data_IF_897886720483
#
_entry.id   IF_897886720483
#
_cell.length_a   1.000
_cell.length_b   1.000
_cell.length_c   1.000
_cell.angle_alpha   90.00
_cell.angle_beta   90.00
_cell.angle_gamma   90.00
#
_symmetry.space_group_name_H-M   'P 1'
#
loop_
_entity.id
_entity.type
_entity.pdbx_description
1 polymer ?
#
# COMPACT_ATOMS: atom_id res chain seq x y z
N UNK A 1 7.44 15.04 -3.73
CA UNK A 1 7.33 15.09 -5.37
C UNK A 1 7.26 15.90 -6.45
N UNK A 2 7.91 15.81 -7.53
CA UNK A 2 7.96 16.59 -8.40
C UNK A 2 7.19 15.71 -9.32
N UNK A 3 6.77 16.93 -11.10
CA UNK A 3 6.16 16.46 -12.42
C UNK A 3 7.01 15.63 -12.45
N UNK A 4 6.99 14.31 -13.22
CA UNK A 4 7.47 13.58 -13.61
C UNK A 4 8.32 11.70 -12.67
N UNK A 5 7.02 12.38 -11.53
CA UNK A 5 7.92 11.17 -10.73
C UNK A 5 7.48 9.63 -11.52
N UNK A 6 7.99 8.59 -10.88
CA UNK A 6 7.82 7.64 -10.92
C UNK A 6 6.66 6.75 -9.84
N UNK A 7 5.92 5.92 -10.03
CA UNK A 7 5.09 4.82 -9.07
C UNK A 7 4.66 3.53 -9.66
N UNK A 8 4.38 3.27 -8.98
CA UNK A 8 3.92 1.54 -9.04
C UNK A 8 2.10 1.50 -7.81
N UNK A 9 1.22 0.93 -8.88
CA UNK A 9 -0.06 0.85 -8.59
C UNK A 9 -0.09 -1.09 -8.30
N UNK A 10 0.55 -1.09 -6.88
CA UNK A 10 0.67 -2.56 -6.34
C UNK A 10 -0.62 -3.05 -5.91
N UNK A 11 -1.32 -4.06 -6.75
CA UNK A 11 -2.42 -4.81 -6.31
C UNK A 11 -3.35 -4.02 -6.91
N UNK A 12 -3.57 -3.55 -7.83
CA UNK A 12 -4.30 -2.31 -8.43
C UNK A 12 -5.58 -3.01 -9.01
N UNK A 13 -5.77 -4.56 -9.07
CA UNK A 13 -7.12 -5.06 -9.39
C UNK A 13 -6.95 -5.13 -10.73
N UNK A 14 -8.52 -5.37 -11.36
CA UNK A 14 -8.57 -5.13 -12.86
C UNK A 14 -9.07 -3.70 -13.35
N UNK A 15 -9.01 -2.98 -12.37
CA UNK A 15 -9.67 -1.48 -12.44
C UNK A 15 -8.81 -0.50 -11.80
N UNK A 16 -7.23 -0.31 -12.20
CA UNK A 16 -6.57 0.99 -11.47
C UNK A 16 -6.73 2.09 -11.73
N UNK A 17 -8.13 2.31 -10.44
CA UNK A 17 -8.61 3.92 -10.80
C UNK A 17 -7.57 5.03 -10.34
N UNK A 18 -7.06 4.88 -9.34
CA UNK A 18 -5.60 5.94 -8.56
C UNK A 18 -4.88 5.80 -9.33
N UNK A 19 -4.38 4.55 -10.38
CA UNK A 19 -3.21 5.19 -10.95
C UNK A 19 -3.83 6.08 -12.36
N UNK A 20 -4.80 5.88 -12.65
CA UNK A 20 -5.54 6.91 -13.64
C UNK A 20 -5.65 8.23 -13.34
N UNK A 21 -5.75 7.97 -12.11
CA UNK A 21 -5.97 9.66 -11.57
C UNK A 21 -4.50 10.41 -11.71
N UNK A 22 -3.47 9.47 -11.13
CA UNK A 22 -2.31 9.87 -11.16
C UNK A 22 -1.86 10.16 -12.78
N UNK A 23 -1.87 9.49 -13.45
CA UNK A 23 -1.70 9.26 -14.97
C UNK A 23 -2.07 11.65 -15.31
N UNK A 24 -3.27 11.04 -15.24
CA UNK A 24 -4.02 12.24 -15.40
C UNK A 24 -2.85 13.65 -15.07
N UNK A 25 -2.63 13.69 -13.74
CA UNK A 25 -1.42 14.46 -12.97
C UNK A 25 -0.38 14.49 -13.81
N UNK A 26 -0.35 14.10 -14.55
CA UNK A 26 1.19 13.50 -15.68
C UNK A 26 2.46 12.79 -14.62
N UNK A 27 2.02 12.20 -13.48
CA UNK A 27 2.96 11.21 -13.02
C UNK A 27 3.13 9.70 -13.99
N UNK A 28 4.15 9.20 -14.51
CA UNK A 28 4.32 7.70 -14.54
C UNK A 28 3.96 6.80 -13.91
N UNK A 29 3.30 6.38 -14.12
CA UNK A 29 2.41 5.22 -13.25
C UNK A 29 2.19 3.58 -13.68
N UNK A 30 3.44 2.65 -13.25
CA UNK A 30 3.61 1.06 -13.70
C UNK A 30 2.18 0.31 -12.75
N UNK A 31 2.01 -0.67 -13.32
CA UNK A 31 0.72 -1.65 -12.52
C UNK A 31 1.49 -2.91 -12.14
N UNK A 32 0.74 -3.04 -10.95
CA UNK A 32 1.24 -4.64 -10.76
C UNK A 32 -0.03 -4.98 -10.40
N UNK A 33 -0.91 -6.56 -10.94
CA UNK A 33 -1.06 -7.47 -9.66
C UNK A 33 -1.18 -8.83 -10.09
N UNK A 34 -1.17 -9.67 -9.23
CA UNK A 34 -0.62 -11.37 -9.67
C UNK A 34 -1.46 -11.68 -10.89
N UNK A 35 -2.75 -11.28 -10.50
CA UNK A 35 -4.10 -11.54 -11.51
C UNK A 35 -4.11 -11.00 -12.92
N UNK A 36 -4.32 -9.42 -12.92
CA UNK A 36 -4.68 -8.57 -13.76
C UNK A 36 -3.32 -8.27 -14.58
N UNK A 37 -2.55 -8.04 -14.01
CA UNK A 37 -1.34 -7.33 -14.19
C UNK A 37 0.09 -8.07 -14.25
N UNK A 38 0.21 -9.53 -14.37
CA UNK A 38 1.46 -10.19 -13.32
C UNK A 38 2.57 -9.88 -14.43
N UNK A 39 2.72 -8.64 -14.82
CA UNK A 39 4.32 -8.25 -15.17
C UNK A 39 5.45 -8.25 -14.28
N UNK A 40 6.08 -8.91 -13.59
CA UNK A 40 6.98 -9.30 -13.01
C UNK A 40 7.98 -8.03 -12.87
N UNK A 41 8.57 -7.77 -14.17
CA UNK A 41 9.78 -6.74 -14.39
C UNK A 41 9.49 -5.30 -13.62
N UNK A 42 7.95 -5.24 -13.20
CA UNK A 42 7.91 -3.72 -12.59
C UNK A 42 8.62 -3.74 -11.29
N UNK A 43 8.78 -5.63 -10.48
CA UNK A 43 8.76 -5.57 -8.76
C UNK A 43 10.81 -5.41 -9.29
N UNK A 44 11.66 -5.32 -10.77
CA UNK A 44 12.48 -5.39 -10.34
C UNK A 44 12.94 -3.48 -10.67
N UNK A 45 12.41 -2.86 -11.01
CA UNK A 45 12.53 -1.14 -10.46
C UNK A 45 12.56 -1.07 -9.15
N UNK A 46 13.00 0.82 -9.28
CA UNK A 46 12.65 1.53 -7.94
C UNK A 46 11.51 2.51 -8.17
N UNK A 47 10.81 3.13 -7.61
CA UNK A 47 9.85 4.37 -7.49
C UNK A 47 10.09 5.33 -6.40
N UNK A 48 9.39 6.46 -6.69
CA UNK A 48 9.65 7.83 -6.28
C UNK A 48 8.56 7.20 -4.93
N UNK A 49 7.17 6.49 -5.91
CA UNK A 49 6.27 5.99 -5.09
C UNK A 49 5.34 4.74 -5.05
N UNK A 50 4.89 3.91 -4.19
CA UNK A 50 4.05 2.91 -4.08
C UNK A 50 2.86 3.28 -3.72
N UNK A 51 1.59 2.81 -4.44
CA UNK A 51 0.19 2.80 -3.72
C UNK A 51 0.45 1.00 -3.66
N UNK A 52 -0.90 0.87 -2.24
CA UNK A 52 -1.10 -0.43 -2.21
C UNK A 52 -2.74 0.06 -1.50
N UNK A 53 -4.03 0.16 -2.87
CA UNK A 53 -5.28 0.68 -2.24
C UNK A 53 -6.40 -0.54 -2.23
N UNK A 54 -6.53 -0.94 -0.92
CA UNK A 54 -7.35 -2.28 -0.76
C UNK A 54 -6.46 -3.53 -0.43
N UNK A 55 -5.36 -3.59 -0.34
CA UNK A 55 -4.16 -4.54 -1.13
C UNK A 55 -3.81 -5.73 0.37
N UNK A 56 -3.90 -4.63 1.16
CA UNK A 56 -2.73 -4.71 2.30
C UNK A 56 -3.46 -5.91 3.30
N UNK A 57 -4.37 -6.04 2.73
CA UNK A 57 -5.71 -7.00 3.87
C UNK A 57 -5.59 -8.15 3.03
N UNK A 58 -4.61 -8.88 2.46
CA UNK A 58 -5.05 -9.75 1.64
C UNK A 58 -3.33 -10.73 1.75
N UNK A 59 -2.86 -9.91 2.33
CA UNK A 59 -0.90 -10.07 2.22
C UNK A 59 -0.90 -11.52 3.19
N UNK A 60 -0.56 -12.36 2.25
CA UNK A 60 -0.30 -14.01 3.48
C UNK A 60 0.89 -14.09 4.55
N UNK A 61 1.90 -13.08 3.81
CA UNK A 61 2.73 -12.74 4.63
C UNK A 61 3.29 -11.13 4.84
N UNK A 62 2.70 -10.57 5.38
CA UNK A 62 2.86 -9.14 5.42
C UNK A 62 4.26 -8.50 5.40
N UNK A 63 5.01 -9.23 6.83
CA UNK A 63 6.13 -8.62 6.53
C UNK A 63 7.24 -8.77 5.52
N UNK A 64 6.77 -10.11 4.81
CA UNK A 64 7.48 -9.93 3.82
C UNK A 64 7.72 -9.20 2.47
N UNK A 65 5.78 -8.92 2.48
CA UNK A 65 5.47 -7.84 1.66
C UNK A 65 5.97 -6.55 1.50
N UNK A 66 6.23 -6.32 3.03
CA UNK A 66 6.58 -5.01 3.45
C UNK A 66 8.29 -4.51 3.25
N UNK A 67 8.78 -5.58 3.08
CA UNK A 67 10.08 -5.76 2.55
C UNK A 67 10.49 -5.68 0.96
N UNK A 68 9.84 -6.62 0.48
CA UNK A 68 9.53 -6.44 -1.00
C UNK A 68 8.88 -4.41 -1.08
N UNK A 69 7.84 -4.17 -0.78
CA UNK A 69 7.44 -2.75 -0.99
C UNK A 69 8.61 -1.83 -0.58
N UNK A 70 9.41 -1.91 0.82
CA UNK A 70 10.70 -1.50 1.03
C UNK A 70 11.65 -1.51 -0.12
N UNK A 71 11.72 -2.60 -0.99
CA UNK A 71 13.07 -2.76 -2.04
C UNK A 71 12.22 -1.63 -3.16
N UNK A 72 10.71 -1.86 -3.31
CA UNK A 72 10.66 -1.00 -4.54
C UNK A 72 11.25 0.58 -4.30
N UNK A 73 10.92 1.27 -3.36
CA UNK A 73 11.17 2.47 -2.61
C UNK A 73 12.77 2.87 -3.10
N UNK A 74 13.11 4.12 -3.60
CA UNK A 74 14.05 4.40 -3.59
C UNK A 74 13.62 5.51 -1.96
N UNK A 75 15.28 6.13 -1.70
CA UNK A 75 15.42 6.56 -0.15
C UNK A 75 14.67 8.19 -0.48
N UNK A 76 13.90 8.47 0.28
CA UNK A 76 13.19 9.63 0.09
C UNK A 76 11.57 9.25 0.10
N UNK A 77 11.05 8.11 -0.70
CA UNK A 77 9.85 7.73 -1.45
C UNK A 77 9.18 7.26 -0.33
N UNK A 78 7.67 7.57 -1.22
CA UNK A 78 6.44 7.18 -0.47
C UNK A 78 5.63 6.09 -0.65
N UNK A 79 5.32 5.18 -0.09
CA UNK A 79 4.28 3.87 0.11
C UNK A 79 3.22 4.62 0.91
N UNK A 80 1.97 5.03 -0.13
CA UNK A 80 0.63 5.13 0.65
C UNK A 80 -0.62 3.81 0.31
N UNK A 81 -0.38 3.42 1.36
CA UNK A 81 -1.63 2.44 1.98
C UNK A 81 -3.08 3.05 2.22
N UNK A 82 -3.97 2.31 1.47
CA UNK A 82 -5.70 2.27 2.20
C UNK A 82 -6.02 1.09 2.67
N UNK A 83 -6.76 0.89 3.61
CA UNK A 83 -7.74 0.07 3.92
C UNK A 83 -8.21 -0.10 5.24
N UNK A 84 -8.86 -0.84 5.23
CA UNK A 84 -10.07 -0.67 6.74
C UNK A 84 -9.27 -0.72 7.78
N UNK A 85 -9.51 -0.21 8.50
CA UNK A 85 -8.77 0.56 10.10
C UNK A 85 -9.61 0.34 11.28
N UNK A 86 -9.21 -0.45 12.44
CA UNK A 86 -10.41 -0.74 13.24
C UNK A 86 -9.07 -0.55 14.73
N UNK A 87 -9.53 0.24 16.02
CA UNK A 87 -8.44 0.08 16.94
C UNK A 87 -8.87 -0.79 17.88
N UNK A 88 -10.70 -0.44 18.09
CA UNK A 88 -11.01 -1.51 19.24
C UNK A 88 -11.35 -2.77 19.21
N UNK A 89 -10.91 -3.67 19.38
CA UNK A 89 -11.08 -5.31 19.56
C UNK A 89 -12.50 -5.21 19.68
N UNK A 90 -13.28 -5.08 21.21
CA UNK A 90 -14.76 -5.49 20.92
C UNK A 90 -15.41 -5.10 19.64
N UNK A 91 -15.17 -3.93 18.60
CA UNK A 91 -15.88 -3.92 17.45
C UNK A 91 -15.72 -4.85 16.10
N UNK A 92 -14.43 -5.78 16.41
CA UNK A 92 -14.22 -6.37 15.50
C UNK A 92 -15.23 -7.74 14.80
N UNK A 93 -15.66 -8.22 15.47
CA UNK A 93 -16.93 -9.03 15.68
C UNK A 93 -18.43 -8.65 14.71
N UNK A 94 -18.39 -7.21 14.88
CA UNK A 94 -19.61 -6.66 14.27
C UNK A 94 -19.37 -5.89 13.16
N UNK A 95 -18.14 -5.42 12.54
CA UNK A 95 -17.25 -5.31 11.65
C UNK A 95 -17.16 -5.94 10.49
N UNK A 96 -18.27 -5.07 9.05
CA UNK A 96 -18.30 -5.42 8.21
C UNK A 96 -17.10 -6.17 6.89
N UNK A 97 -16.48 -5.26 7.65
CA UNK A 97 -14.83 -5.30 6.87
C UNK A 97 -14.32 -6.92 6.95
N UNK A 98 -14.49 -7.45 8.30
CA UNK A 98 -13.97 -8.99 8.40
C UNK A 98 -14.93 -9.99 8.04
N UNK A 99 -16.39 -9.60 7.46
CA UNK A 99 -16.93 -10.41 6.98
C UNK A 99 -16.47 -10.81 5.47
N UNK A 100 -15.39 -10.47 4.73
CA UNK A 100 -15.33 -10.96 3.16
C UNK A 100 -13.85 -11.87 3.87
N UNK A 101 -14.47 -12.86 3.14
CA UNK A 101 -13.06 -14.18 3.20
C UNK A 101 -11.48 -13.91 2.42
N UNK A 102 -11.81 -12.70 1.86
CA UNK A 102 -10.42 -12.60 1.36
C UNK A 102 -9.97 -12.09 2.30
N UNK A 103 -10.30 -10.96 3.28
CA UNK A 103 -9.65 -10.33 3.88
C UNK A 103 -9.01 -11.05 5.25
N UNK A 104 -7.46 -11.25 5.04
CA UNK A 104 -7.10 -12.33 6.28
C UNK A 104 -6.36 -11.35 6.94
N UNK A 105 -6.10 -10.22 6.77
CA UNK A 105 -5.22 -9.39 7.94
C UNK A 105 -5.92 -8.26 7.63
N UNK A 106 -6.00 -7.53 9.27
CA UNK A 106 -6.42 -6.57 9.72
C UNK A 106 -5.93 -5.73 10.28
N UNK A 107 -5.86 -3.91 10.10
CA UNK A 107 -4.66 -3.33 10.87
C UNK A 107 -5.71 -2.20 11.20
N UNK A 108 -4.58 -1.38 12.04
CA UNK A 108 -5.05 -0.27 13.10
C UNK A 108 -3.41 0.83 12.90
N UNK A 109 -3.79 1.88 13.46
CA UNK A 109 -2.84 3.27 13.70
C UNK A 109 -1.76 2.73 14.71
N UNK A 110 -2.11 1.64 15.39
CA UNK A 110 -1.32 0.85 16.21
C UNK A 110 -0.11 0.27 15.04
N UNK A 111 -0.68 -0.73 14.82
CA UNK A 111 0.05 -1.95 13.88
C UNK A 111 0.81 -1.03 12.43
N UNK A 112 0.34 0.13 12.46
CA UNK A 112 0.79 0.87 11.02
C UNK A 112 1.89 1.10 12.24
N UNK A 113 2.11 2.07 13.15
CA UNK A 113 3.05 2.52 13.77
C UNK A 113 4.02 1.12 14.09
N UNK A 114 3.70 0.33 14.45
CA UNK A 114 4.87 -0.68 14.54
C UNK A 114 5.52 -0.99 12.96
N UNK A 115 4.77 -1.40 11.76
CA UNK A 115 5.47 -1.54 10.91
C UNK A 115 6.44 -0.11 10.48
N UNK A 116 6.10 1.21 10.91
CA UNK A 116 7.18 1.99 10.81
C UNK A 116 8.27 1.83 11.44
N UNK A 117 8.54 1.38 12.63
CA UNK A 117 9.31 1.09 13.00
C UNK A 117 10.29 -0.03 12.89
N UNK A 118 9.48 -1.07 12.18
CA UNK A 118 10.36 -2.43 11.82
C UNK A 118 11.33 -1.67 10.44
N UNK A 119 10.36 -1.12 9.70
CA UNK A 119 10.86 -0.78 8.46
C UNK A 119 11.96 0.39 8.59
N UNK A 120 11.90 1.40 9.49
CA UNK A 120 12.78 2.38 9.49
C UNK A 120 11.68 3.44 8.85
N UNK A 121 10.68 3.88 8.86
CA UNK A 121 10.29 4.54 7.69
C UNK A 121 9.42 5.84 8.77
N UNK A 122 9.18 6.77 8.54
CA UNK A 122 8.42 7.93 8.60
C UNK A 122 6.86 7.58 8.83
N UNK A 123 5.75 8.03 9.54
CA UNK A 123 4.91 7.69 8.83
C UNK A 123 3.80 8.78 9.71
N UNK A 124 2.16 8.91 8.55
CA UNK A 124 1.45 9.88 9.07
C UNK A 124 0.18 9.48 8.53
N UNK A 125 -0.56 9.78 9.16
CA UNK A 125 -2.23 9.36 9.00
C UNK A 125 -3.09 10.42 8.77
N UNK A 126 -3.36 10.52 7.36
CA UNK A 126 -4.15 12.05 6.61
C UNK A 126 -5.20 11.90 6.96
N UNK A 127 -5.98 10.39 6.95
CA UNK A 127 -7.24 10.22 7.17
C UNK A 127 -7.59 8.47 8.14
N UNK A 128 -8.45 8.20 8.11
CA UNK A 128 -8.85 6.88 9.54
C UNK A 128 -8.53 5.80 8.51
N UNK A 129 -8.60 5.68 7.05
CA UNK A 129 -8.38 4.32 6.53
C UNK A 129 -6.57 4.36 5.66
N UNK A 130 -6.30 5.88 5.83
CA UNK A 130 -5.28 6.25 4.85
C UNK A 130 -3.55 6.21 6.11
N UNK A 131 -2.77 5.79 5.34
CA UNK A 131 -1.37 5.65 5.89
C UNK A 131 -0.33 5.97 5.07
N UNK A 132 0.49 7.18 4.88
CA UNK A 132 1.55 7.25 4.14
C UNK A 132 3.17 6.92 5.35
N UNK A 133 3.14 6.69 4.53
CA UNK A 133 4.61 6.23 4.96
C UNK A 133 5.99 6.54 3.53
N UNK A 134 7.12 7.17 4.43
CA UNK A 134 8.05 7.45 3.90
C UNK A 134 9.72 7.06 4.68
N UNK A 135 10.28 6.56 3.33
CA UNK A 135 10.87 6.15 3.21
C UNK A 135 12.75 6.88 3.68
N UNK A 136 13.03 6.52 5.12
CA UNK A 136 14.71 7.40 5.38
C UNK A 136 15.86 7.11 4.90
#
# INVERSE_FOLDING_TARGET
MTNGSTGLDFGCGPGPALAQMMQEDEFEVSLYDPYFFPEESVLERRYDFVTCTETVEHLRLPLHEFKLLDSLLVPGGYLGIMTGMLEDRPGFSSWYYQRDPTHIGFYSERTMLWVSREMGWDVEFPSRNVTLFQKT
#
